data_IF_710504999624
#
_entry.id   IF_710504999624
#
_cell.length_a   1.000
_cell.length_b   1.000
_cell.length_c   1.000
_cell.angle_alpha   90.00
_cell.angle_beta   90.00
_cell.angle_gamma   90.00
#
_symmetry.space_group_name_H-M   'P 1'
#
loop_
_entity.id
_entity.type
_entity.pdbx_description
1 polymer ?
#
# COMPACT_ATOMS: atom_id res chain seq x y z
N UNK A 1 0.74 22.82 -2.12
CA UNK A 1 1.45 21.90 -3.12
C UNK A 1 2.90 21.94 -3.36
N UNK A 2 3.70 21.16 -3.02
CA UNK A 2 5.08 21.23 -3.08
C UNK A 2 4.88 20.08 -4.75
N UNK A 3 5.14 21.04 -5.78
CA UNK A 3 5.26 20.40 -7.06
C UNK A 3 6.78 19.59 -7.26
N UNK A 4 7.71 20.09 -6.45
CA UNK A 4 9.23 18.91 -6.57
C UNK A 4 8.59 17.30 -6.14
N UNK A 5 7.79 17.39 -5.66
CA UNK A 5 7.05 15.84 -4.82
C UNK A 5 6.62 15.31 -6.07
N UNK A 6 6.02 15.46 -6.89
CA UNK A 6 5.65 15.10 -8.72
C UNK A 6 6.51 14.76 -9.42
N UNK A 7 7.34 15.58 -9.33
CA UNK A 7 8.65 14.89 -9.77
C UNK A 7 9.69 13.37 -9.65
N UNK A 8 9.23 13.75 -7.98
CA UNK A 8 10.12 12.76 -7.46
C UNK A 8 9.58 11.27 -7.49
N UNK A 9 8.57 11.70 -7.68
CA UNK A 9 7.31 10.39 -7.81
C UNK A 9 7.35 9.61 -8.99
N UNK A 10 7.29 10.68 -10.15
CA UNK A 10 7.38 10.02 -11.72
C UNK A 10 8.74 9.75 -11.65
N UNK A 11 10.14 10.39 -11.04
CA UNK A 11 11.08 9.52 -11.67
C UNK A 11 11.33 8.02 -10.32
N UNK A 12 10.87 7.87 -9.64
CA UNK A 12 10.56 6.75 -8.96
C UNK A 12 10.33 5.89 -9.90
N UNK A 13 8.98 6.13 -10.33
CA UNK A 13 8.56 5.09 -11.17
C UNK A 13 8.72 4.75 -12.34
N UNK A 14 9.36 5.66 -13.10
CA UNK A 14 10.38 5.25 -14.00
C UNK A 14 11.68 4.68 -13.77
N UNK A 15 12.54 4.80 -12.85
CA UNK A 15 13.38 3.91 -12.12
C UNK A 15 13.20 2.50 -12.08
N UNK A 16 12.19 2.25 -11.15
CA UNK A 16 11.59 1.22 -10.78
C UNK A 16 11.05 0.36 -11.90
N UNK A 17 10.61 1.05 -13.39
CA UNK A 17 10.56 0.50 -14.81
C UNK A 17 12.03 -0.13 -15.68
N UNK A 18 13.06 0.47 -14.40
CA UNK A 18 14.21 0.50 -15.60
C UNK A 18 14.79 1.28 -17.37
N UNK A 19 13.56 2.39 -17.21
CA UNK A 19 13.72 3.34 -18.59
C UNK A 19 14.14 4.01 -18.57
N UNK A 20 14.83 4.52 -19.41
CA UNK A 20 15.86 6.45 -18.89
C UNK A 20 14.74 7.41 -19.64
N UNK A 21 14.95 9.01 -19.41
CA UNK A 21 14.33 10.23 -19.39
C UNK A 21 13.87 10.03 -21.13
N UNK A 22 15.16 9.63 -21.66
CA UNK A 22 14.68 9.96 -23.04
C UNK A 22 13.06 8.91 -23.68
N UNK A 23 12.89 7.49 -23.26
CA UNK A 23 12.23 6.40 -23.59
C UNK A 23 11.39 7.24 -22.90
N UNK A 24 11.16 7.50 -22.06
CA UNK A 24 9.85 7.48 -21.13
C UNK A 24 9.06 9.13 -21.79
N UNK A 25 9.93 9.90 -22.12
CA UNK A 25 9.35 10.90 -22.89
C UNK A 25 9.12 10.52 -23.98
N UNK A 26 9.63 9.38 -24.95
CA UNK A 26 9.26 8.93 -26.41
C UNK A 26 7.48 8.30 -26.22
N UNK A 27 7.74 7.14 -24.79
CA UNK A 27 6.42 6.47 -24.32
C UNK A 27 5.43 7.25 -24.44
N UNK A 28 5.40 8.88 -23.30
CA UNK A 28 4.11 9.29 -23.48
C UNK A 28 4.08 10.99 -24.39
N UNK A 29 4.81 10.76 -25.31
CA UNK A 29 5.02 12.45 -26.29
C UNK A 29 5.33 13.37 -25.98
N UNK A 30 6.65 13.45 -25.11
CA UNK A 30 7.31 14.58 -24.58
C UNK A 30 9.19 14.35 -24.85
N UNK A 31 9.86 15.65 -24.81
CA UNK A 31 11.10 15.43 -25.12
C UNK A 31 11.62 14.74 -23.73
N UNK A 32 13.24 14.38 -23.60
CA UNK A 32 13.86 14.42 -22.75
C UNK A 32 13.94 15.08 -21.36
N UNK A 33 13.69 16.59 -21.86
CA UNK A 33 13.81 17.92 -21.73
C UNK A 33 13.03 18.25 -20.61
N UNK A 34 11.72 17.88 -21.36
CA UNK A 34 10.74 17.91 -20.72
C UNK A 34 10.44 17.06 -19.46
N UNK A 35 10.57 15.53 -19.26
CA UNK A 35 10.56 14.78 -18.32
C UNK A 35 11.41 15.18 -17.51
N UNK A 36 13.09 15.80 -17.63
CA UNK A 36 14.19 16.49 -16.81
C UNK A 36 13.34 17.65 -16.07
N UNK A 37 13.10 18.55 -16.74
CA UNK A 37 12.42 19.19 -15.94
C UNK A 37 11.15 19.04 -15.00
N UNK A 38 10.33 17.80 -15.05
CA UNK A 38 8.97 17.51 -14.69
C UNK A 38 9.93 17.22 -13.78
N UNK A 39 10.80 15.66 -13.37
CA UNK A 39 11.52 15.17 -12.57
C UNK A 39 12.62 16.30 -11.35
N UNK A 40 12.78 17.62 -11.89
CA UNK A 40 13.32 17.85 -11.52
C UNK A 40 12.60 19.04 -11.05
N UNK A 41 11.27 18.78 -10.68
CA UNK A 41 9.93 19.85 -9.76
C UNK A 41 10.22 21.15 -10.62
N UNK A 42 10.75 21.68 -11.87
CA UNK A 42 10.68 22.99 -12.86
C UNK A 42 9.99 22.75 -13.49
N UNK A 43 8.91 21.88 -14.17
CA UNK A 43 8.26 22.22 -14.58
C UNK A 43 7.00 21.36 -13.80
N UNK A 44 5.39 21.57 -13.65
CA UNK A 44 4.47 21.12 -13.55
C UNK A 44 4.11 20.36 -14.73
N UNK A 45 3.55 18.98 -14.47
CA UNK A 45 2.68 18.19 -15.53
C UNK A 45 1.44 18.82 -15.89
N UNK A 46 0.67 18.88 -17.29
CA UNK A 46 -0.33 19.16 -17.53
C UNK A 46 -1.21 18.59 -16.98
N UNK A 47 -2.75 17.98 -17.00
CA UNK A 47 -3.37 17.37 -15.61
C UNK A 47 -3.74 16.16 -17.46
N UNK A 48 -3.27 15.99 -18.70
CA UNK A 48 -3.32 15.32 -19.94
C UNK A 48 -1.91 14.21 -19.47
N UNK A 49 -0.61 15.48 -19.60
CA UNK A 49 0.63 14.72 -18.87
C UNK A 49 0.23 13.61 -17.96
N UNK A 50 -0.57 13.81 -17.04
CA UNK A 50 -0.89 12.95 -15.37
C UNK A 50 -1.67 11.66 -16.03
N UNK A 51 -2.72 11.87 -16.99
CA UNK A 51 -3.33 10.90 -17.17
C UNK A 51 -2.02 10.13 -17.82
N UNK A 52 -1.65 10.45 -19.07
CA UNK A 52 -0.28 9.84 -19.60
C UNK A 52 0.20 8.62 -18.90
N UNK A 53 0.85 9.86 -17.81
CA UNK A 53 1.84 9.09 -17.06
C UNK A 53 1.20 8.06 -16.13
N UNK A 54 -0.17 8.16 -15.59
CA UNK A 54 -0.89 6.81 -15.02
C UNK A 54 -1.36 5.79 -15.73
N UNK A 55 -1.71 6.13 -16.76
CA UNK A 55 -1.40 5.06 -17.95
C UNK A 55 -0.35 4.15 -18.29
N UNK A 56 0.64 4.57 -18.51
CA UNK A 56 1.88 4.47 -18.67
C UNK A 56 2.14 3.24 -17.59
N UNK A 57 2.50 3.89 -16.47
CA UNK A 57 2.57 3.47 -15.32
C UNK A 57 2.02 2.39 -14.85
N UNK A 58 0.78 2.37 -14.59
CA UNK A 58 -0.65 1.20 -14.47
C UNK A 58 -0.77 1.72 -12.98
N UNK A 59 -0.68 2.93 -12.66
CA UNK A 59 -0.82 3.08 -11.45
C UNK A 59 -1.83 4.67 -11.32
N UNK A 60 -2.77 4.64 -10.17
CA UNK A 60 -3.61 6.36 -10.06
C UNK A 60 -3.09 7.16 -10.16
N UNK A 61 -3.47 8.49 -10.84
CA UNK A 61 -2.94 9.88 -10.89
C UNK A 61 -2.86 10.30 -9.19
N UNK A 62 -3.80 9.77 -8.12
CA UNK A 62 -3.87 10.31 -7.03
C UNK A 62 -2.06 9.55 -6.19
N UNK A 63 -1.27 7.98 -6.98
CA UNK A 63 -0.09 8.08 -6.64
C UNK A 63 0.46 8.61 -6.75
N UNK A 64 0.87 9.42 -7.95
CA UNK A 64 1.65 10.50 -8.72
C UNK A 64 1.98 11.70 -7.75
N UNK A 65 0.47 12.13 -7.32
CA UNK A 65 -0.04 12.97 -6.52
C UNK A 65 0.65 13.02 -5.08
N UNK A 66 0.68 12.26 -4.52
CA UNK A 66 0.20 11.93 -3.26
C UNK A 66 1.99 11.95 -2.65
N UNK A 67 1.76 12.24 -1.38
CA UNK A 67 2.70 12.67 -0.57
C UNK A 67 3.55 11.71 0.26
N UNK A 68 4.36 11.01 0.23
CA UNK A 68 5.31 9.90 1.16
C UNK A 68 4.80 10.03 2.46
N UNK A 69 4.75 10.86 2.83
CA UNK A 69 4.17 11.36 4.63
C UNK A 69 2.49 10.50 4.79
N UNK A 70 1.63 10.46 3.23
CA UNK A 70 0.62 9.56 3.51
C UNK A 70 0.76 8.09 3.95
N UNK A 71 2.07 7.64 2.91
CA UNK A 71 2.25 6.10 3.51
C UNK A 71 2.89 6.05 4.66
N UNK A 72 3.64 6.60 5.22
CA UNK A 72 4.21 6.79 6.70
C UNK A 72 3.33 7.00 7.73
N UNK A 73 2.32 7.68 7.63
CA UNK A 73 1.20 7.82 8.44
C UNK A 73 -0.11 6.59 8.22
N UNK A 74 -0.05 6.16 6.36
CA UNK A 74 -1.23 4.67 6.94
C UNK A 74 -0.44 3.85 7.58
N UNK A 75 1.00 3.74 7.72
CA UNK A 75 1.85 2.56 8.44
C UNK A 75 1.93 2.74 9.80
N UNK A 76 1.79 3.95 10.33
CA UNK A 76 1.53 4.31 11.89
C UNK A 76 0.63 4.17 12.11
N UNK A 77 -0.40 4.45 11.75
CA UNK A 77 -2.14 3.94 11.90
C UNK A 77 -1.79 2.44 12.31
N UNK A 78 -1.35 1.62 10.69
CA UNK A 78 -1.61 -0.04 11.36
C UNK A 78 -1.02 -0.24 12.32
N UNK A 79 0.14 0.31 12.51
CA UNK A 79 1.49 -0.27 13.55
C UNK A 79 0.22 0.04 15.03
N UNK A 80 -0.07 1.08 15.58
CA UNK A 80 -1.07 1.85 16.18
C UNK A 80 -1.98 0.72 16.79
N UNK A 81 -2.72 0.22 15.80
CA UNK A 81 -3.91 -0.55 15.66
C UNK A 81 -3.47 -1.92 16.04
N UNK A 82 -2.31 -2.71 15.71
CA UNK A 82 -1.57 -3.72 15.73
C UNK A 82 -1.42 -3.72 17.26
N UNK A 83 -0.62 -2.62 17.51
CA UNK A 83 -0.13 -2.67 19.55
C UNK A 83 -1.34 -2.37 20.40
N UNK A 84 -2.77 -1.63 19.73
CA UNK A 84 -3.94 -1.63 20.57
C UNK A 84 -4.73 -3.56 20.39
N UNK A 85 -4.33 -3.93 19.78
CA UNK A 85 -5.15 -5.29 19.38
C UNK A 85 -4.01 -6.52 20.45
N UNK A 86 -3.06 -6.25 19.99
CA UNK A 86 -2.18 -6.96 21.03
C UNK A 86 -2.43 -7.12 22.92
N UNK A 87 -2.41 -5.38 22.66
CA UNK A 87 -2.99 -5.50 24.14
C UNK A 87 -3.99 -5.94 24.59
N UNK A 88 -5.09 -5.67 23.87
CA UNK A 88 -6.78 -6.60 24.04
C UNK A 88 -6.65 -7.74 23.82
N UNK A 89 -5.76 -7.81 23.31
CA UNK A 89 -5.64 -10.12 23.10
C UNK A 89 -4.88 -10.18 24.59
N UNK A 90 -3.73 -9.92 24.86
CA UNK A 90 -2.88 -10.02 26.18
C UNK A 90 -4.04 -10.24 27.59
N UNK A 91 -5.04 -9.38 27.67
CA UNK A 91 -5.96 -9.12 28.85
C UNK A 91 -7.30 -10.18 28.77
N UNK A 92 -7.14 -10.66 27.55
CA UNK A 92 -8.00 -11.96 27.64
C UNK A 92 -7.48 -12.71 28.01
N UNK A 93 -7.87 -13.04 29.12
CA UNK A 93 -7.65 -14.41 29.78
C UNK A 93 -7.80 -15.87 29.03
N UNK A 94 -9.10 -16.02 28.98
CA UNK A 94 -9.74 -16.95 28.09
C UNK A 94 -10.24 -16.58 27.09
N UNK A 95 -10.18 -17.00 25.20
CA UNK A 95 -11.08 -16.94 24.67
C UNK A 95 -11.24 -18.25 24.05
N UNK A 96 -12.73 -18.36 23.84
CA UNK A 96 -12.92 -19.22 23.35
C UNK A 96 -13.97 -19.04 21.39
N UNK A 97 -13.68 -20.08 20.65
CA UNK A 97 -14.37 -19.91 19.29
C UNK A 97 -14.46 -21.07 19.10
N UNK A 98 -15.99 -20.66 18.08
CA UNK A 98 -16.71 -22.25 18.02
C UNK A 98 -16.07 -22.21 15.80
N UNK A 99 -15.86 -23.11 15.57
CA UNK A 99 -16.11 -23.08 13.83
C UNK A 99 -16.09 -24.66 13.43
N UNK A 100 -16.91 -24.82 12.72
CA UNK A 100 -17.61 -25.34 11.19
C UNK A 100 -16.55 -25.75 10.43
N UNK A 101 -16.00 -27.18 9.97
CA UNK A 101 -15.36 -27.37 9.46
C UNK A 101 -15.73 -28.51 8.78
N UNK A 102 -16.50 -29.11 7.05
CA UNK A 102 -16.87 -30.13 7.06
C UNK A 102 -18.38 -30.68 8.12
N UNK A 103 -18.09 -31.97 8.12
CA UNK A 103 -19.04 -32.12 8.81
C UNK A 103 -18.60 -32.27 10.50
N UNK A 104 -18.00 -31.49 10.97
CA UNK A 104 -17.08 -31.49 12.37
C UNK A 104 -17.38 -29.99 12.61
N UNK A 105 -17.32 -29.59 14.25
CA UNK A 105 -17.57 -28.43 14.87
C UNK A 105 -16.43 -28.90 15.92
N UNK A 106 -15.74 -27.50 15.78
CA UNK A 106 -14.36 -27.57 16.42
C UNK A 106 -14.79 -26.39 17.66
N UNK A 107 -14.81 -26.86 19.10
CA UNK A 107 -14.15 -25.35 20.08
C UNK A 107 -13.13 -25.45 20.35
N UNK A 108 -12.39 -24.37 20.16
CA UNK A 108 -11.10 -23.42 20.22
C UNK A 108 -10.60 -22.96 21.20
N UNK A 109 -9.92 -23.07 22.06
CA UNK A 109 -9.85 -22.09 23.51
C UNK A 109 -8.44 -22.08 23.51
N UNK A 110 -7.74 -20.41 23.83
CA UNK A 110 -6.84 -20.14 24.62
C UNK A 110 -7.22 -19.83 26.00
N UNK A 111 -5.95 -20.56 26.80
CA UNK A 111 -5.83 -20.84 27.98
C UNK A 111 -4.03 -20.96 28.51
N UNK A 112 -3.93 -19.55 29.00
CA UNK A 112 -1.97 -19.48 29.44
C UNK A 112 -1.43 -19.63 28.40
N UNK A 113 -1.50 -19.39 27.24
CA UNK A 113 -0.85 -18.68 26.08
C UNK A 113 -0.93 -20.32 24.95
N UNK A 114 -1.56 -21.13 25.45
CA UNK A 114 -1.42 -22.79 25.07
C UNK A 114 -2.93 -22.15 24.24
N UNK A 115 -3.33 -22.76 23.01
CA UNK A 115 -4.47 -23.12 22.34
C UNK A 115 -4.50 -24.97 22.54
N UNK A 116 -5.90 -25.01 22.66
CA UNK A 116 -6.74 -26.29 23.09
C UNK A 116 -7.71 -26.29 22.18
N UNK A 117 -8.18 -27.51 21.87
CA UNK A 117 -9.46 -27.70 21.21
C UNK A 117 -10.58 -28.87 20.94
N UNK A 118 -11.29 -29.21 21.43
CA UNK A 118 -12.68 -30.28 21.08
C UNK A 118 -13.43 -30.43 19.72
N UNK A 119 -13.57 -31.17 18.93
CA UNK A 119 -14.02 -31.89 18.16
C UNK A 119 -15.55 -32.82 18.67
N UNK A 120 -16.31 -32.11 17.54
CA UNK A 120 -17.92 -32.58 17.65
C UNK A 120 -18.21 -32.87 16.31
N UNK A 121 -19.36 -34.25 16.36
CA UNK A 121 -19.71 -34.15 14.66
C UNK A 121 -21.19 -33.61 14.99
N UNK A 122 -21.61 -32.62 14.14
CA UNK A 122 -22.88 -32.36 13.28
C UNK A 122 -23.99 -33.32 14.01
N UNK A 123 -25.07 -33.21 14.55
CA UNK A 123 -26.14 -34.27 14.71
C UNK A 123 -26.84 -34.17 13.11
#
# INVERSE_FOLDING_TARGET
>A
MRTDRIGINISKLRIERGITQEQLGRDIGLTASAISNIECGRSVPSVDTLCRFSELFGVKVDTILSDESDSDLNKLEMEEKLVTVDRYLSEIKEMSANYSIGHRNYEISRKGGEIVYKASSKE
#
